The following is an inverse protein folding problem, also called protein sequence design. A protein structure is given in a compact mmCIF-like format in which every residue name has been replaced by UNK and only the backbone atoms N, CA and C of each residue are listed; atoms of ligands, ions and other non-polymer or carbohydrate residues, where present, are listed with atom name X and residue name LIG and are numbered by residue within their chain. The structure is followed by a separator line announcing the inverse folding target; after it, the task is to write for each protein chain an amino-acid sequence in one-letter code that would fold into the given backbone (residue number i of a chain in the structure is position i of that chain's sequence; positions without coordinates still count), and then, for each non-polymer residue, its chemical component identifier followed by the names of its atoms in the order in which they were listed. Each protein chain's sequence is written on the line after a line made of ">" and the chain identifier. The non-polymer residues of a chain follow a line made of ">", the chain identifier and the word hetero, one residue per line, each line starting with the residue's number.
data_IF_779247228910
#
_entry.id   IF_779247228910
#
_cell.length_a   1.000
_cell.length_b   1.000
_cell.length_c   1.000
_cell.angle_alpha   90.00
_cell.angle_beta   90.00
_cell.angle_gamma   90.00
#
_symmetry.space_group_name_H-M   'P 1'
#
loop_
_entity.id
_entity.type
_entity.pdbx_description
1 polymer ?
#
# COMPACT_ATOMS: atom_id res chain seq x y z
N UNK A 1 73.27 -35.41 -45.93
CA UNK A 1 72.83 -34.34 -45.36
C UNK A 1 71.53 -33.98 -44.44
N UNK A 2 71.10 -34.32 -43.24
CA UNK A 2 69.70 -34.70 -43.01
C UNK A 2 69.82 -33.22 -41.81
N UNK A 3 69.22 -32.53 -42.28
CA UNK A 3 68.59 -31.39 -41.14
C UNK A 3 68.02 -31.60 -40.13
N UNK A 4 67.98 -31.50 -38.97
CA UNK A 4 66.78 -31.88 -37.93
C UNK A 4 66.86 -30.56 -37.16
N UNK A 5 65.28 -30.12 -37.43
CA UNK A 5 64.83 -28.71 -36.71
C UNK A 5 63.97 -29.23 -35.58
N UNK A 6 64.32 -29.25 -34.33
CA UNK A 6 63.71 -29.05 -33.16
C UNK A 6 63.04 -27.39 -32.98
N UNK A 7 61.60 -28.05 -32.96
CA UNK A 7 60.20 -26.99 -32.86
C UNK A 7 60.30 -27.33 -31.21
N UNK A 8 60.69 -25.89 -30.20
CA UNK A 8 60.08 -25.81 -28.65
C UNK A 8 59.03 -25.12 -28.95
N UNK A 9 58.13 -26.06 -28.38
CA UNK A 9 57.06 -25.55 -27.88
C UNK A 9 56.98 -24.64 -26.71
N UNK A 10 56.90 -23.27 -26.99
CA UNK A 10 56.92 -22.35 -25.65
C UNK A 10 55.02 -22.35 -25.20
N UNK A 11 55.46 -23.07 -24.03
CA UNK A 11 53.30 -22.70 -23.30
C UNK A 11 53.20 -21.45 -22.46
N UNK A 12 52.18 -20.68 -23.63
CA UNK A 12 51.96 -19.41 -22.92
C UNK A 12 50.79 -19.79 -21.70
N UNK A 13 51.31 -19.73 -20.52
CA UNK A 13 50.09 -19.69 -19.76
C UNK A 13 49.28 -18.42 -19.62
N UNK A 14 48.18 -18.58 -20.43
CA UNK A 14 46.85 -17.80 -20.31
C UNK A 14 46.23 -17.86 -18.91
N UNK A 15 46.89 -16.80 -17.85
CA UNK A 15 46.18 -16.24 -16.88
C UNK A 15 44.58 -15.69 -17.59
N UNK A 16 43.41 -16.60 -16.92
CA UNK A 16 42.48 -16.10 -17.22
C UNK A 16 42.10 -14.83 -15.93
N UNK A 17 42.01 -13.99 -16.35
CA UNK A 17 41.56 -12.72 -15.63
C UNK A 17 40.23 -12.68 -15.82
N UNK A 18 39.39 -13.25 -15.04
CA UNK A 18 38.13 -13.18 -14.89
C UNK A 18 37.42 -11.63 -14.46
N UNK A 19 37.26 -11.25 -15.68
CA UNK A 19 36.50 -9.91 -15.73
C UNK A 19 36.24 -9.28 -14.14
N UNK A 20 36.66 -8.88 -13.45
CA UNK A 20 35.79 -8.06 -12.32
C UNK A 20 34.86 -7.04 -12.96
N UNK A 21 33.21 -7.69 -13.40
CA UNK A 21 32.48 -6.44 -13.62
C UNK A 21 32.53 -5.99 -12.49
N UNK A 22 32.85 -4.48 -12.44
CA UNK A 22 32.49 -3.21 -11.55
C UNK A 22 31.12 -3.29 -11.99
N UNK A 23 29.88 -3.59 -11.90
CA UNK A 23 28.65 -3.20 -12.05
C UNK A 23 28.84 -1.85 -11.63
N UNK A 24 28.41 -0.85 -12.80
CA UNK A 24 28.35 0.51 -11.98
C UNK A 24 27.58 0.66 -10.88
N UNK A 25 27.32 1.62 -9.42
CA UNK A 25 26.62 1.59 -8.87
C UNK A 25 25.22 1.79 -9.60
N UNK A 26 23.87 1.32 -9.05
CA UNK A 26 22.57 1.00 -9.20
C UNK A 26 22.47 2.65 -9.06
N UNK A 27 22.01 3.38 -10.00
CA UNK A 27 21.07 4.38 -9.79
C UNK A 27 19.51 4.34 -9.80
N UNK A 28 19.18 4.29 -8.28
CA UNK A 28 18.07 4.56 -8.16
C UNK A 28 17.84 5.59 -7.35
N UNK A 29 16.65 6.87 -7.42
CA UNK A 29 16.48 7.47 -6.37
C UNK A 29 15.65 7.09 -5.06
N UNK A 30 15.75 7.84 -4.12
CA UNK A 30 14.79 7.86 -2.43
C UNK A 30 14.37 9.59 -2.41
N UNK A 31 13.44 9.21 -1.68
CA UNK A 31 13.21 10.65 -0.65
C UNK A 31 12.82 10.21 0.24
N UNK A 32 12.07 10.75 1.72
CA UNK A 32 11.24 10.32 2.92
C UNK A 32 10.12 10.23 2.51
N UNK A 33 9.71 9.41 3.13
CA UNK A 33 8.10 8.85 3.31
C UNK A 33 6.82 10.16 3.80
N UNK A 34 6.07 10.52 3.85
CA UNK A 34 5.33 11.19 4.78
C UNK A 34 5.00 10.01 5.98
N UNK A 35 4.10 10.35 7.05
CA UNK A 35 3.34 9.71 7.89
C UNK A 35 1.74 9.73 7.76
N UNK A 36 1.37 8.84 7.73
CA UNK A 36 -0.42 8.86 7.84
C UNK A 36 -1.07 8.58 9.32
N UNK A 37 -2.03 9.21 9.52
CA UNK A 37 -2.59 8.75 10.48
C UNK A 37 -3.95 8.22 11.35
N UNK A 38 -3.55 7.61 12.25
CA UNK A 38 -4.93 6.62 12.86
C UNK A 38 -5.37 7.19 13.69
N UNK A 39 -6.76 7.85 13.58
CA UNK A 39 -7.39 8.24 14.66
C UNK A 39 -8.59 7.55 15.35
N UNK A 40 -8.99 8.51 16.41
CA UNK A 40 -9.99 7.83 17.11
C UNK A 40 -11.44 8.14 16.56
N UNK A 41 -12.09 7.14 16.29
CA UNK A 41 -13.68 7.26 15.85
C UNK A 41 -14.31 8.09 16.99
N UNK A 42 -15.05 8.90 16.51
CA UNK A 42 -15.87 9.89 17.05
C UNK A 42 -16.93 9.25 18.43
N UNK A 43 -17.35 9.84 19.17
CA UNK A 43 -17.90 9.19 20.41
C UNK A 43 -19.15 8.77 20.48
N UNK A 44 -19.29 7.26 20.51
CA UNK A 44 -20.29 6.35 20.64
C UNK A 44 -20.75 5.79 18.75
N UNK A 45 -19.09 5.53 17.99
CA UNK A 45 -19.48 4.80 17.37
C UNK A 45 -19.55 3.66 17.62
N UNK A 46 -20.51 2.54 16.56
CA UNK A 46 -20.91 0.96 17.17
C UNK A 46 -20.18 0.16 15.70
N UNK A 47 -19.40 -0.25 16.51
CA UNK A 47 -17.97 -1.23 15.72
C UNK A 47 -19.08 -2.62 15.84
N UNK A 48 -18.98 -3.84 15.23
CA UNK A 48 -19.50 -5.59 15.07
C UNK A 48 -17.85 -6.02 16.12
N UNK A 49 -18.23 -6.18 16.87
CA UNK A 49 -17.24 -7.20 17.61
C UNK A 49 -17.44 -8.73 16.83
N UNK A 50 -16.11 -9.04 16.58
CA UNK A 50 -15.85 -10.10 15.82
C UNK A 50 -15.23 -10.93 16.39
N UNK A 51 -15.03 -12.11 16.44
CA UNK A 51 -13.82 -13.11 17.36
C UNK A 51 -13.35 -13.47 16.08
N UNK A 52 -12.50 -12.67 15.84
CA UNK A 52 -11.44 -13.08 14.49
C UNK A 52 -10.40 -14.29 14.99
N UNK A 53 -10.69 -15.29 14.64
CA UNK A 53 -9.96 -16.75 14.76
C UNK A 53 -8.23 -16.24 14.44
N UNK A 54 -7.28 -16.31 15.21
CA UNK A 54 -6.02 -16.30 15.01
C UNK A 54 -5.38 -17.86 13.90
N UNK A 55 -6.03 -17.38 13.09
CA UNK A 55 -5.19 -18.35 12.34
C UNK A 55 -4.04 -17.59 11.87
N UNK A 56 -2.63 -18.71 12.44
CA UNK A 56 -1.46 -18.49 12.49
C UNK A 56 -1.06 -19.45 11.63
N UNK A 57 -0.69 -19.01 10.54
CA UNK A 57 0.81 -20.16 9.95
C UNK A 57 2.49 -19.98 10.67
N UNK A 58 2.58 -21.49 10.82
CA UNK A 58 3.40 -21.36 11.59
C UNK A 58 4.86 -20.77 10.79
N UNK A 59 4.36 -20.58 9.44
CA UNK A 59 5.85 -20.52 8.63
C UNK A 59 5.42 -18.89 9.02
N UNK A 60 6.54 -17.99 9.15
CA UNK A 60 6.88 -17.11 8.63
C UNK A 60 7.41 -16.74 7.40
N UNK A 61 6.86 -15.41 6.64
CA UNK A 61 7.18 -15.21 5.66
C UNK A 61 8.37 -14.06 5.29
N UNK A 62 8.33 -13.23 6.34
CA UNK A 62 9.10 -12.01 6.97
C UNK A 62 9.90 -12.51 7.99
N UNK A 63 11.21 -11.81 7.96
CA UNK A 63 11.64 -11.62 9.50
C UNK A 63 11.91 -10.05 9.68
N UNK A 64 10.85 -9.55 11.04
CA UNK A 64 10.43 -8.19 11.34
C UNK A 64 11.77 -7.84 12.70
N UNK A 65 12.34 -7.14 12.66
CA UNK A 65 12.62 -6.72 13.47
C UNK A 65 12.93 -5.29 14.14
N UNK A 66 12.51 -5.22 16.17
CA UNK A 66 11.68 -4.44 16.18
C UNK A 66 12.87 -3.16 16.86
N UNK A 67 13.56 -2.47 16.73
CA UNK A 67 13.94 -1.08 17.77
C UNK A 67 12.77 -0.42 18.72
N UNK A 68 12.73 -0.70 19.60
CA UNK A 68 11.62 -0.18 20.82
C UNK A 68 11.98 1.17 21.45
N UNK A 69 12.95 1.65 20.79
CA UNK A 69 13.61 2.88 21.60
C UNK A 69 13.25 3.29 22.99
N UNK A 70 12.37 4.90 23.01
CA UNK A 70 11.57 4.91 23.90
C UNK A 70 10.36 4.37 24.37
N UNK A 71 10.40 3.07 23.88
CA UNK A 71 8.89 2.47 24.27
C UNK A 71 8.56 1.80 25.14
N UNK A 72 7.59 1.90 26.22
CA UNK A 72 7.82 1.63 27.95
C UNK A 72 7.48 -0.33 27.84
N UNK A 73 8.46 -0.57 28.34
CA UNK A 73 8.21 -2.26 28.45
C UNK A 73 7.05 -3.02 28.56
N UNK A 74 5.96 -2.49 29.26
CA UNK A 74 4.83 -2.96 29.21
C UNK A 74 4.07 -2.86 27.43
N UNK A 75 4.29 -2.10 27.01
CA UNK A 75 3.94 -2.15 25.79
C UNK A 75 4.34 -2.68 24.63
N UNK A 76 5.58 -3.42 24.62
CA UNK A 76 6.19 -4.41 23.78
C UNK A 76 5.77 -5.63 24.04
N UNK A 77 4.67 -6.41 24.29
CA UNK A 77 4.15 -7.47 23.99
C UNK A 77 2.98 -7.65 22.80
N UNK A 78 2.06 -6.23 23.51
CA UNK A 78 1.21 -6.36 22.49
C UNK A 78 1.69 -5.43 20.75
N UNK A 79 3.06 -4.77 21.07
CA UNK A 79 3.32 -4.37 19.31
C UNK A 79 4.06 -6.44 18.89
N UNK A 80 4.91 -6.73 20.09
CA UNK A 80 5.21 -8.07 19.07
C UNK A 80 4.58 -8.62 18.51
N UNK A 81 3.33 -8.78 19.47
CA UNK A 81 2.19 -9.79 18.98
C UNK A 81 1.55 -9.22 17.64
N UNK A 82 1.33 -8.30 16.82
CA UNK A 82 1.02 -6.88 15.84
C UNK A 82 2.20 -7.42 14.56
N UNK A 83 3.19 -6.97 15.22
CA UNK A 83 4.27 -7.90 14.03
C UNK A 83 5.01 -8.92 13.73
N UNK A 84 4.63 -9.72 14.83
CA UNK A 84 4.27 -11.63 14.81
C UNK A 84 3.31 -11.58 13.69
N UNK A 85 2.02 -11.19 13.74
CA UNK A 85 0.88 -11.49 12.53
C UNK A 85 1.33 -10.37 10.79
N UNK A 86 1.86 -9.34 11.28
CA UNK A 86 2.49 -9.25 10.09
C UNK A 86 3.59 -10.23 9.11
N UNK A 87 4.52 -10.56 10.08
CA UNK A 87 5.42 -11.05 10.03
C UNK A 87 5.09 -12.99 9.27
N UNK A 88 3.89 -13.24 9.35
CA UNK A 88 2.87 -14.35 8.16
C UNK A 88 2.39 -13.79 7.51
N UNK A 89 2.35 -12.46 6.88
CA UNK A 89 1.74 -12.22 6.06
C UNK A 89 2.40 -11.48 4.95
N UNK A 90 3.51 -10.71 5.06
CA UNK A 90 4.31 -10.02 4.68
C UNK A 90 5.16 -10.54 3.97
N UNK A 91 5.36 -11.16 2.62
CA UNK A 91 6.87 -11.96 2.04
C UNK A 91 7.72 -10.93 1.80
N UNK A 92 8.60 -11.56 2.50
CA UNK A 92 10.26 -10.62 2.24
C UNK A 92 11.53 -11.52 2.29
N UNK A 93 12.03 -11.50 1.96
CA UNK A 93 13.60 -12.37 2.11
C UNK A 93 14.32 -11.60 2.62
N UNK A 94 14.07 -10.22 2.76
CA UNK A 94 15.11 -9.24 3.08
C UNK A 94 14.54 -8.58 4.62
N UNK A 95 15.29 -8.96 5.64
CA UNK A 95 14.89 -8.58 6.78
C UNK A 95 14.16 -6.94 7.22
N UNK A 96 13.27 -6.32 7.81
CA UNK A 96 12.95 -5.37 7.82
C UNK A 96 13.02 -4.97 9.19
N UNK A 97 13.57 -4.01 9.16
CA UNK A 97 14.28 -2.89 10.40
C UNK A 97 12.38 -1.73 11.08
N UNK A 98 12.05 -2.02 12.26
CA UNK A 98 11.17 -1.02 12.73
C UNK A 98 11.15 -0.33 13.39
N UNK A 99 11.37 1.02 13.76
CA UNK A 99 11.44 1.58 15.24
C UNK A 99 10.10 2.04 15.52
N UNK A 100 9.92 2.07 16.64
CA UNK A 100 8.80 2.44 17.42
C UNK A 100 8.97 3.68 18.50
N UNK A 101 8.10 4.68 18.70
CA UNK A 101 8.65 5.94 19.04
C UNK A 101 7.38 5.75 19.72
N UNK A 102 7.39 6.43 21.12
CA UNK A 102 6.64 6.38 22.19
C UNK A 102 6.68 7.95 22.50
N UNK A 103 5.96 8.96 21.92
CA UNK A 103 6.13 10.52 22.06
C UNK A 103 5.09 10.98 22.36
N UNK A 104 4.59 12.50 22.22
CA UNK A 104 3.84 13.32 22.39
C UNK A 104 3.61 13.56 20.51
N UNK A 105 2.26 13.51 20.10
CA UNK A 105 1.86 13.80 19.32
C UNK A 105 1.34 15.48 19.03
N UNK A 106 1.03 16.39 17.99
CA UNK A 106 0.01 17.53 18.23
C UNK A 106 -1.34 17.47 18.58
N UNK A 107 -2.66 16.59 18.21
CA UNK A 107 -3.22 16.19 18.48
C UNK A 107 -3.53 14.75 19.18
N UNK A 108 -4.69 14.77 20.66
CA UNK A 108 -4.90 14.01 21.16
C UNK A 108 -6.19 12.82 20.46
N UNK A 109 -6.51 13.52 19.60
CA UNK A 109 -7.38 12.92 18.65
C UNK A 109 -6.98 11.64 17.58
N UNK A 110 -5.58 11.41 17.35
CA UNK A 110 -4.67 10.99 16.84
C UNK A 110 -3.59 9.38 17.47
N UNK A 111 -4.23 8.41 17.77
CA UNK A 111 -3.64 7.48 18.36
C UNK A 111 -2.30 6.84 17.83
N UNK A 112 -2.47 7.07 16.45
CA UNK A 112 -0.16 6.83 16.27
C UNK A 112 -0.17 7.23 14.73
N UNK A 113 0.66 7.02 14.19
CA UNK A 113 1.16 7.52 12.90
C UNK A 113 2.14 6.93 12.33
N UNK A 114 2.37 6.28 11.19
CA UNK A 114 3.26 5.38 10.63
C UNK A 114 3.40 6.28 9.11
N UNK A 115 5.10 5.98 9.08
CA UNK A 115 5.85 6.34 7.46
C UNK A 115 6.38 4.79 6.79
N UNK A 116 6.75 4.47 6.16
CA UNK A 116 7.88 3.81 5.45
C UNK A 116 8.98 4.28 5.16
N UNK A 117 9.77 5.17 5.96
CA UNK A 117 10.63 5.78 5.94
C UNK A 117 11.18 6.33 4.71
N UNK A 118 11.36 5.52 4.26
CA UNK A 118 11.52 6.16 2.61
C UNK A 118 10.78 5.41 1.46
N UNK A 119 10.45 6.29 0.19
CA UNK A 119 10.17 5.59 -1.02
C UNK A 119 11.33 5.45 -2.15
N UNK A 120 11.37 4.69 -2.91
CA UNK A 120 12.36 4.15 -3.70
C UNK A 120 11.84 3.81 -5.18
N UNK A 121 12.60 4.39 -6.05
CA UNK A 121 12.11 4.73 -7.98
C UNK A 121 13.36 4.15 -8.67
N UNK A 122 13.02 3.40 -9.37
CA UNK A 122 14.32 2.91 -10.57
C UNK A 122 15.08 2.17 -10.22
N UNK A 123 15.11 1.17 -9.05
CA UNK A 123 16.22 0.17 -8.76
C UNK A 123 15.94 -0.84 -9.30
N UNK A 124 16.84 -1.95 -9.66
CA UNK A 124 16.42 -3.15 -10.16
C UNK A 124 15.30 -4.04 -9.47
N UNK A 125 15.01 -4.71 -9.91
CA UNK A 125 13.79 -5.42 -9.56
C UNK A 125 12.16 -4.77 -9.74
N UNK A 126 12.26 -3.81 -10.09
CA UNK A 126 11.28 -2.36 -9.40
C UNK A 126 10.38 -3.42 -10.44
N UNK A 127 8.75 -3.81 -9.94
CA UNK A 127 8.47 -3.76 -11.26
C UNK A 127 7.31 -2.59 -12.35
N UNK A 128 7.54 -1.62 -11.77
CA UNK A 128 7.50 -0.62 -12.51
C UNK A 128 8.36 0.49 -11.87
N UNK A 129 9.58 1.27 -13.01
CA UNK A 129 10.61 2.36 -12.73
C UNK A 129 9.70 3.45 -12.45
N UNK A 130 8.94 3.96 -12.39
CA UNK A 130 8.26 5.39 -12.43
C UNK A 130 7.27 5.81 -11.41
N UNK A 131 7.42 4.21 -10.34
CA UNK A 131 6.47 4.07 -9.32
C UNK A 131 7.49 4.20 -8.26
N UNK A 132 7.06 4.94 -7.07
CA UNK A 132 7.81 5.26 -5.62
C UNK A 132 7.22 3.83 -4.61
N UNK A 133 8.35 3.21 -4.62
CA UNK A 133 8.08 2.05 -4.15
C UNK A 133 8.62 1.93 -2.01
N UNK A 134 7.69 2.18 -1.22
CA UNK A 134 7.92 1.93 0.13
C UNK A 134 9.04 1.16 0.76
N UNK A 135 10.10 1.43 1.76
CA UNK A 135 11.31 0.93 1.85
C UNK A 135 11.10 -0.60 1.91
N UNK A 136 10.60 -1.32 3.11
CA UNK A 136 10.30 -2.63 3.02
C UNK A 136 9.65 -3.72 1.20
N UNK A 137 8.66 -2.67 1.01
CA UNK A 137 8.37 -3.45 -0.51
C UNK A 137 9.56 -3.13 -1.53
N UNK A 138 10.16 -2.06 -1.61
CA UNK A 138 11.35 -1.71 -2.65
C UNK A 138 12.55 -2.76 -1.97
N UNK A 139 12.77 -3.21 -0.61
CA UNK A 139 13.86 -4.10 -0.57
C UNK A 139 13.87 -5.71 -0.79
N UNK A 140 12.41 -5.68 -0.67
CA UNK A 140 11.37 -7.13 -0.88
C UNK A 140 11.70 -7.65 -2.57
N UNK A 141 11.92 -6.50 -3.58
CA UNK A 141 11.46 -6.68 -4.87
C UNK A 141 12.94 -6.43 -5.22
N UNK A 142 13.80 -5.75 -4.61
CA UNK A 142 15.22 -6.04 -5.01
C UNK A 142 16.00 -7.00 -4.57
N UNK A 143 15.37 -7.84 -3.36
CA UNK A 143 15.92 -8.97 -2.76
C UNK A 143 17.30 -8.22 -2.17
N UNK A 144 17.38 -7.20 -1.51
CA UNK A 144 18.87 -6.68 -1.30
C UNK A 144 17.94 -5.68 -0.23
N UNK A 145 18.88 -5.38 0.98
CA UNK A 145 18.41 -3.97 1.63
C UNK A 145 19.12 -2.76 0.97
N UNK A 146 18.24 -1.70 0.30
CA UNK A 146 18.57 -0.43 0.05
C UNK A 146 19.28 0.83 0.58
N UNK A 147 18.83 1.17 1.67
CA UNK A 147 19.24 1.21 2.44
C UNK A 147 19.43 1.38 4.20
N UNK A 148 20.62 0.66 4.01
CA UNK A 148 20.43 0.13 5.70
C UNK A 148 21.29 0.91 6.92
N UNK A 149 21.22 2.19 6.73
CA UNK A 149 21.38 2.95 7.56
C UNK A 149 19.51 3.80 8.22
N UNK A 150 18.64 3.34 7.69
CA UNK A 150 17.57 3.84 8.07
C UNK A 150 16.43 2.70 8.42
N UNK A 151 15.42 2.75 9.44
CA UNK A 151 14.49 1.90 9.52
C UNK A 151 13.61 1.74 8.55
N UNK A 152 12.90 0.44 7.92
CA UNK A 152 12.30 0.65 6.47
C UNK A 152 10.43 1.19 6.98
N UNK A 153 10.52 1.10 8.22
CA UNK A 153 9.54 1.17 9.17
C UNK A 153 9.42 2.60 10.34
N UNK A 154 8.74 3.45 10.17
CA UNK A 154 8.86 4.58 11.45
C UNK A 154 7.20 4.17 12.37
N UNK A 155 6.61 3.85 13.46
CA UNK A 155 5.65 3.83 13.91
C UNK A 155 5.69 5.15 15.22
N UNK A 156 5.09 6.09 15.18
CA UNK A 156 5.13 6.77 16.50
C UNK A 156 3.58 6.95 17.36
N UNK A 157 3.76 5.65 18.54
CA UNK A 157 2.29 5.93 19.39
C UNK A 157 2.08 7.32 20.11
N UNK A 158 1.04 7.54 20.11
CA UNK A 158 0.52 9.12 20.78
C UNK A 158 0.95 8.75 22.18
N UNK A 159 2.37 8.97 22.92
CA UNK A 159 2.24 8.99 24.60
C UNK A 159 0.67 9.80 25.32
N UNK A 160 0.14 11.18 24.72
CA UNK A 160 -0.80 11.27 25.29
C UNK A 160 -2.25 10.50 25.43
N UNK A 161 -2.36 9.55 24.75
CA UNK A 161 -3.53 8.54 24.73
C UNK A 161 -2.84 7.27 26.23
N UNK A 162 -1.91 6.92 26.21
CA UNK A 162 -1.08 5.75 27.37
C UNK A 162 -2.32 5.71 27.87
N UNK A 163 -2.80 6.17 29.03
CA UNK A 163 -3.98 6.29 29.83
C UNK A 163 -5.37 5.25 29.26
N UNK A 164 -5.50 5.38 27.84
CA UNK A 164 -6.56 5.04 27.15
C UNK A 164 -6.17 3.92 26.25
N UNK A 165 -4.87 3.07 26.54
CA UNK A 165 -4.32 2.05 25.90
C UNK A 165 -4.64 0.66 26.33
N UNK A 166 -5.32 -0.14 25.23
CA UNK A 166 -5.87 -1.51 26.02
C UNK A 166 -4.25 -2.66 25.61
N UNK A 167 -3.32 -2.97 26.42
CA UNK A 167 -2.29 -3.81 26.33
C UNK A 167 -1.99 -5.08 26.08
N UNK A 168 -3.35 -5.51 26.39
CA UNK A 168 -3.45 -6.95 26.54
C UNK A 168 -3.38 -7.74 24.63
N UNK A 169 -3.31 -8.79 24.88
CA UNK A 169 -3.49 -9.19 23.64
C UNK A 169 -4.19 -10.18 23.30
N UNK A 170 -5.03 -10.76 24.48
CA UNK A 170 -6.19 -11.85 24.26
C UNK A 170 -7.69 -11.37 23.39
N UNK A 171 -7.90 -10.24 22.88
CA UNK A 171 -8.84 -9.81 22.08
C UNK A 171 -9.93 -8.89 23.20
N UNK A 172 -9.66 -8.92 24.21
CA UNK A 172 -10.50 -8.37 25.36
C UNK A 172 -10.39 -6.74 25.83
N UNK A 173 -10.58 -6.01 24.63
CA UNK A 173 -10.22 -4.63 24.64
C UNK A 173 -11.34 -4.29 25.39
N UNK A 174 -11.43 -3.36 26.67
CA UNK A 174 -12.52 -3.05 27.38
C UNK A 174 -13.05 -1.48 26.28
N UNK A 175 -14.17 -1.35 26.60
CA UNK A 175 -15.22 -0.58 26.11
C UNK A 175 -14.93 1.17 26.41
N UNK A 176 -13.88 1.27 27.18
CA UNK A 176 -13.45 2.78 27.34
C UNK A 176 -12.15 2.66 27.02
N UNK A 177 -11.08 1.85 26.28
CA UNK A 177 -9.57 1.76 25.85
C UNK A 177 -9.53 1.35 24.53
N UNK A 178 -8.67 1.72 23.75
CA UNK A 178 -8.54 1.78 22.63
C UNK A 178 -7.31 0.32 22.54
N UNK A 179 -7.42 -0.62 21.73
CA UNK A 179 -6.54 -1.54 21.38
C UNK A 179 -5.42 -1.55 20.68
N UNK A 180 -4.36 -1.63 21.90
CA UNK A 180 -2.77 -1.26 21.00
C UNK A 180 -2.23 -2.15 20.00
N UNK A 181 -2.44 -3.76 20.16
CA UNK A 181 -2.39 -4.36 19.24
C UNK A 181 -3.15 -3.81 17.68
N UNK A 182 -4.24 -3.70 17.83
CA UNK A 182 -4.81 -2.95 16.78
C UNK A 182 -4.17 -2.06 16.10
N UNK A 183 -3.93 -0.82 16.94
CA UNK A 183 -3.25 0.18 16.56
C UNK A 183 -1.88 -0.06 15.54
N UNK A 184 -1.28 -1.02 16.19
CA UNK A 184 0.23 -1.66 15.48
C UNK A 184 0.38 -2.43 14.46
N UNK A 185 -1.40 -3.17 14.40
CA UNK A 185 -1.78 -3.57 13.15
C UNK A 185 -1.91 -2.96 11.71
N UNK A 186 -2.60 -1.84 12.04
CA UNK A 186 -3.06 -0.84 11.65
C UNK A 186 -1.62 0.35 10.57
N UNK A 187 -1.05 0.65 11.94
CA UNK A 187 -0.01 1.23 11.49
C UNK A 187 1.14 0.36 10.91
N UNK A 188 1.43 -0.61 10.80
CA UNK A 188 1.90 -1.21 10.02
C UNK A 188 1.73 -1.48 8.41
N UNK A 189 0.75 -1.51 8.42
CA UNK A 189 -0.03 -1.64 6.65
C UNK A 189 0.44 -0.23 6.62
N UNK A 190 0.36 0.37 6.72
CA UNK A 190 0.69 1.97 6.66
C UNK A 190 2.43 1.58 5.89
N UNK A 191 3.36 1.52 6.98
CA UNK A 191 4.36 1.22 7.02
C UNK A 191 5.43 0.36 5.71
N UNK A 192 4.21 -1.01 5.52
CA UNK A 192 4.56 -1.71 4.56
C UNK A 192 4.21 -1.49 3.04
N UNK A 193 3.50 0.26 3.07
CA UNK A 193 3.32 0.63 1.84
C UNK A 193 1.64 0.87 1.50
N UNK A 194 0.46 0.38 2.13
CA UNK A 194 -0.64 0.82 1.67
C UNK A 194 -1.19 2.22 2.56
N UNK A 195 -0.26 2.91 1.25
CA UNK A 195 -0.73 4.36 1.61
C UNK A 195 -0.62 5.35 0.64
N UNK A 196 -1.57 6.34 0.05
CA UNK A 196 -0.87 7.37 -1.39
C UNK A 196 -0.13 8.14 -1.27
N UNK A 197 0.57 8.87 -1.77
CA UNK A 197 1.15 9.68 -1.97
C UNK A 197 0.53 11.28 -2.68
N UNK A 198 -0.63 11.15 -2.71
CA UNK A 198 -1.24 12.70 -3.40
C UNK A 198 -1.22 13.35 -2.00
N UNK A 199 -1.55 14.67 -2.37
CA UNK A 199 -1.51 15.66 -1.48
C UNK A 199 -2.86 17.08 -2.29
N UNK A 200 -3.09 17.83 -1.17
CA UNK A 200 -4.85 19.02 -1.50
C UNK A 200 -4.31 20.13 -0.96
N UNK A 201 -4.43 20.72 -1.92
CA UNK A 201 -4.51 22.35 -1.29
C UNK A 201 -6.59 22.80 -1.15
N UNK A 202 -6.67 22.90 -0.43
CA UNK A 202 -7.83 23.51 0.25
C UNK A 202 -8.02 24.46 -0.46
N UNK A 203 -7.53 25.57 0.08
CA UNK A 203 -7.55 27.09 -0.83
C UNK A 203 -7.89 27.36 -2.03
N UNK A 204 -7.49 26.28 -2.78
CA UNK A 204 -7.64 26.01 -4.31
C UNK A 204 -8.28 24.83 -4.89
N UNK A 205 -8.58 24.49 -4.32
CA UNK A 205 -9.73 22.53 -4.51
C UNK A 205 -8.62 21.93 -5.71
N UNK A 206 -7.53 21.55 -5.09
CA UNK A 206 -6.38 21.22 -6.51
C UNK A 206 -5.72 19.99 -5.41
N UNK A 207 -5.63 19.00 -6.21
CA UNK A 207 -4.87 18.21 -5.65
C UNK A 207 -3.46 17.95 -6.43
N UNK A 208 -2.32 17.75 -5.99
CA UNK A 208 -1.71 16.60 -6.47
C UNK A 208 -1.04 15.18 -5.92
N UNK A 209 -0.32 14.50 -7.31
CA UNK A 209 0.72 13.67 -7.15
C UNK A 209 1.61 13.43 -8.07
N UNK A 210 2.64 13.98 -7.47
CA UNK A 210 4.19 14.08 -8.19
C UNK A 210 4.91 12.93 -8.12
N UNK A 211 4.48 11.96 -7.44
CA UNK A 211 5.55 10.71 -6.85
C UNK A 211 4.60 9.56 -6.45
N UNK A 212 3.84 8.78 -7.35
CA UNK A 212 2.50 7.78 -7.35
C UNK A 212 3.09 6.84 -7.01
N UNK A 213 2.40 6.29 -5.48
CA UNK A 213 3.27 5.12 -5.47
C UNK A 213 2.57 3.69 -5.81
N UNK A 214 2.60 1.98 -5.90
CA UNK A 214 1.74 1.06 -6.22
C UNK A 214 0.70 1.29 -5.61
N UNK A 215 -0.19 1.69 -4.37
CA UNK A 215 -1.23 2.03 -4.11
C UNK A 215 -2.13 3.19 -4.85
N UNK A 216 -1.10 4.38 -5.60
CA UNK A 216 -1.90 5.29 -6.46
C UNK A 216 -1.75 4.49 -7.61
N UNK A 217 -1.34 3.66 -7.80
CA UNK A 217 -1.24 2.99 -9.23
C UNK A 217 -2.55 2.14 -9.57
N UNK A 218 -2.78 1.83 -8.29
CA UNK A 218 -3.96 0.70 -8.31
C UNK A 218 -5.44 1.63 -7.68
N UNK A 219 -5.44 2.87 -7.56
CA UNK A 219 -6.53 3.73 -7.07
C UNK A 219 -7.25 4.05 -8.47
N UNK A 220 -8.42 4.05 -8.43
CA UNK A 220 -9.31 4.54 -9.93
C UNK A 220 -10.57 4.91 -9.70
N UNK A 221 -10.24 6.42 -10.74
CA UNK A 221 -12.02 6.35 -10.80
C UNK A 221 -12.89 5.68 -11.52
N UNK A 222 -14.11 6.51 -11.43
CA UNK A 222 -15.40 5.77 -12.10
C UNK A 222 -15.37 5.59 -13.35
N UNK A 223 -14.58 6.51 -13.93
CA UNK A 223 -14.76 6.24 -15.10
C UNK A 223 -13.49 4.91 -15.73
N UNK A 224 -12.36 4.66 -14.47
CA UNK A 224 -11.89 3.72 -14.97
C UNK A 224 -10.03 4.13 -15.32
N UNK A 225 -9.60 4.99 -15.15
CA UNK A 225 -8.46 6.11 -15.38
C UNK A 225 -8.06 6.04 -13.86
N UNK A 226 -7.00 5.87 -14.11
CA UNK A 226 -5.85 5.29 -12.95
C UNK A 226 -5.73 6.97 -11.99
N UNK A 227 -5.74 7.14 -10.78
CA UNK A 227 -5.72 8.33 -10.07
C UNK A 227 -4.40 9.08 -10.70
N UNK A 228 -3.13 8.06 -10.93
CA UNK A 228 -1.78 8.88 -11.87
C UNK A 228 -2.08 9.03 -12.85
N UNK A 229 -3.12 8.73 -13.77
CA UNK A 229 -2.88 9.50 -14.65
C UNK A 229 -3.36 10.63 -14.79
N UNK A 230 -4.17 11.20 -13.94
CA UNK A 230 -4.99 12.37 -13.83
C UNK A 230 -3.54 13.49 -13.74
N UNK A 231 -3.92 14.58 -14.68
CA UNK A 231 -2.62 15.57 -14.61
C UNK A 231 -2.69 16.29 -12.82
N UNK A 232 -1.87 16.32 -12.83
CA UNK A 232 -0.69 16.64 -11.66
C UNK A 232 0.05 17.70 -11.68
N UNK A 233 -0.56 19.00 -10.94
CA UNK A 233 -1.06 19.29 -10.17
C UNK A 233 -2.62 19.80 -11.12
N UNK A 234 -3.91 19.68 -10.43
CA UNK A 234 -5.03 19.85 -11.14
C UNK A 234 -6.29 20.36 -10.12
N UNK A 235 -6.94 20.84 -10.31
CA UNK A 235 -8.39 20.70 -9.90
C UNK A 235 -9.31 19.64 -10.64
N UNK A 236 -9.15 18.61 -11.17
CA UNK A 236 -9.65 17.70 -11.65
C UNK A 236 -8.87 16.79 -10.51
N UNK A 237 -7.72 16.55 -10.35
CA UNK A 237 -7.41 15.13 -9.26
C UNK A 237 -7.65 16.20 -7.77
N UNK A 238 -7.73 17.51 -7.68
CA UNK A 238 -8.91 17.70 -6.23
C UNK A 238 -10.30 16.58 -6.04
N UNK A 239 -10.72 17.27 -7.19
CA UNK A 239 -11.70 16.48 -7.34
C UNK A 239 -12.04 14.78 -7.13
N UNK A 240 -11.07 14.61 -7.95
CA UNK A 240 -10.54 12.86 -7.53
C UNK A 240 -10.59 12.52 -6.20
N UNK A 241 -9.47 13.39 -5.61
CA UNK A 241 -9.58 13.33 -3.99
C UNK A 241 -10.25 13.35 -3.03
N UNK A 242 -11.60 14.19 -3.56
CA UNK A 242 -12.45 14.11 -2.70
C UNK A 242 -13.91 13.73 -2.71
N UNK A 243 -13.72 12.33 -3.81
CA UNK A 243 -14.90 12.02 -4.56
C UNK A 243 -15.00 10.19 -4.08
N UNK A 244 -15.16 9.44 -5.02
CA UNK A 244 -15.28 7.86 -5.39
C UNK A 244 -14.13 7.89 -6.04
N UNK A 245 -13.19 6.92 -5.14
CA UNK A 245 -11.80 6.14 -5.77
C UNK A 245 -12.09 4.69 -4.99
N UNK A 246 -11.40 3.31 -5.84
CA UNK A 246 -11.71 2.13 -5.93
C UNK A 246 -10.56 1.43 -6.18
N UNK A 247 -9.98 0.48 -5.49
CA UNK A 247 -9.05 -0.24 -6.06
C UNK A 247 -9.53 -1.13 -7.11
N UNK A 248 -8.20 -1.13 -7.93
CA UNK A 248 -8.34 -2.07 -9.25
C UNK A 248 -7.90 -2.84 -9.61
N UNK A 249 -6.96 -3.48 -8.22
CA UNK A 249 -6.08 -4.67 -8.40
C UNK A 249 -6.61 -6.31 -8.17
N UNK A 250 -6.69 -7.34 -8.80
CA UNK A 250 -7.48 -8.41 -8.99
C UNK A 250 -6.99 -9.03 -8.27
N UNK A 251 -6.22 -9.18 -7.24
CA UNK A 251 -6.45 -9.98 -5.83
C UNK A 251 -7.43 -9.19 -4.89
N UNK A 252 -7.56 -8.06 -4.73
CA UNK A 252 -8.42 -7.12 -4.02
C UNK A 252 -9.45 -7.19 -4.28
N UNK A 253 -10.59 -7.11 -5.73
CA UNK A 253 -11.09 -7.00 -6.35
C UNK A 253 -11.80 -9.25 -6.19
N UNK A 254 -10.58 -9.89 -6.04
CA UNK A 254 -11.53 -11.47 -5.88
C UNK A 254 -11.70 -11.55 -4.74
N UNK A 255 -10.57 -10.68 -3.34
CA UNK A 255 -11.01 -11.64 -2.30
C UNK A 255 -12.72 -10.32 -2.01
N UNK A 256 -12.38 -9.39 -2.25
CA UNK A 256 -14.10 -8.39 -1.75
C UNK A 256 -15.18 -9.05 -2.56
N UNK A 257 -15.48 -10.55 -3.17
CA UNK A 257 -16.45 -10.77 -3.87
C UNK A 257 -16.42 -10.66 -5.71
N UNK A 258 -15.56 -9.76 -6.14
CA UNK A 258 -15.34 -9.26 -7.52
C UNK A 258 -16.38 -7.57 -7.79
N UNK A 259 -16.11 -7.42 -6.20
CA UNK A 259 -16.30 -5.84 -6.31
C UNK A 259 -15.15 -5.26 -6.12
N UNK A 260 -14.70 -3.86 -6.69
CA UNK A 260 -13.65 -3.05 -6.44
C UNK A 260 -14.01 -2.77 -5.18
N UNK A 261 -12.72 -2.61 -4.28
CA UNK A 261 -12.50 -2.03 -3.17
C UNK A 261 -13.06 -0.55 -3.36
N UNK A 262 -14.16 -0.32 -1.91
CA UNK A 262 -13.79 1.54 -1.99
C UNK A 262 -13.30 1.98 -1.57
N UNK A 263 -12.33 3.14 -1.52
CA UNK A 263 -11.08 3.74 -0.35
C UNK A 263 -11.79 4.89 -0.11
N UNK A 264 -11.01 5.60 1.07
CA UNK A 264 -11.89 6.54 1.79
C UNK A 264 -11.57 7.89 1.27
N UNK A 265 -12.38 8.61 0.65
CA UNK A 265 -12.55 10.09 0.08
C UNK A 265 -13.48 10.88 0.39
N UNK A 266 -13.29 11.08 2.05
CA UNK A 266 -14.94 11.99 1.97
C UNK A 266 -14.81 13.01 1.52
N UNK A 267 -15.81 13.99 1.11
CA UNK A 267 -16.17 15.45 0.77
C UNK A 267 -15.02 16.17 1.50
N UNK A 268 -14.89 16.31 2.39
CA UNK A 268 -14.09 17.64 3.29
C UNK A 268 -12.59 16.11 3.59
N UNK A 269 -11.75 16.62 2.55
CA UNK A 269 -10.29 16.17 2.33
C UNK A 269 -9.89 16.42 3.75
N UNK A 270 -9.39 15.16 4.37
CA UNK A 270 -8.28 14.92 5.88
C UNK A 270 -7.41 14.48 5.77
N UNK A 271 -6.40 15.11 5.74
CA UNK A 271 -4.57 15.12 6.07
C UNK A 271 -4.01 14.24 6.60
N UNK A 272 -3.68 13.32 6.13
CA UNK A 272 -2.97 12.24 6.57
C UNK A 272 -3.91 10.96 6.96
N UNK A 273 -4.96 10.95 6.08
CA UNK A 273 -6.46 10.09 6.35
C UNK A 273 -6.83 9.68 4.51
N UNK A 274 -7.34 10.63 4.37
CA UNK A 274 -7.82 10.43 3.10
C UNK A 274 -6.79 9.88 2.07
N UNK A 275 -7.67 9.21 0.83
CA UNK A 275 -6.97 7.99 0.04
C UNK A 275 -6.49 6.98 0.53
N UNK A 276 -5.61 6.90 1.85
CA UNK A 276 -4.79 6.02 2.51
C UNK A 276 -5.38 5.03 3.36
N UNK A 277 -6.79 5.18 3.16
CA UNK A 277 -7.01 4.10 4.14
C UNK A 277 -8.67 3.27 3.04
N UNK A 278 -9.28 2.22 3.36
CA UNK A 278 -10.44 1.71 2.76
C UNK A 278 -11.74 3.17 3.40
N UNK A 279 -12.70 2.70 2.77
CA UNK A 279 -14.12 3.56 3.02
C UNK A 279 -14.86 2.89 4.56
N UNK A 280 -14.79 3.91 5.37
CA UNK A 280 -14.95 3.88 6.20
C UNK A 280 -16.55 2.93 6.57
N UNK A 281 -17.47 4.35 6.09
CA UNK A 281 -18.71 3.72 5.69
C UNK A 281 -19.01 2.18 5.14
N UNK A 282 -18.48 1.74 4.31
CA UNK A 282 -18.12 0.10 3.43
C UNK A 282 -17.71 -1.03 4.37
N UNK A 283 -16.62 -0.17 4.89
CA UNK A 283 -15.45 -1.50 6.06
C UNK A 283 -15.83 -1.33 7.49
N UNK A 284 -16.25 0.13 7.81
CA UNK A 284 -15.91 -0.30 9.86
C UNK A 284 -16.81 -1.21 10.07
N UNK A 285 -17.99 -1.97 9.31
CA UNK A 285 -18.81 -3.16 9.69
C UNK A 285 -18.49 -4.64 9.32
N UNK A 286 -17.31 -4.58 8.89
CA UNK A 286 -16.68 -5.41 8.06
C UNK A 286 -15.53 -5.99 9.24
N UNK A 287 -15.94 -7.10 10.14
CA UNK A 287 -15.01 -7.17 11.24
C UNK A 287 -14.04 -8.10 10.78
N UNK A 288 -13.62 -8.24 9.61
CA UNK A 288 -12.93 -9.03 9.01
C UNK A 288 -11.28 -8.07 8.12
N UNK A 289 -12.08 -7.29 7.42
CA UNK A 289 -11.44 -6.63 6.56
C UNK A 289 -11.51 -4.40 7.23
N UNK A 290 -11.75 -4.24 8.09
CA UNK A 290 -12.10 -2.53 8.79
C UNK A 290 -10.39 -2.52 9.20
N UNK A 291 -9.47 -3.07 9.47
CA UNK A 291 -7.94 -2.95 9.86
C UNK A 291 -7.64 -1.64 9.13
N UNK A 292 -7.69 -1.35 8.00
CA UNK A 292 -7.05 -0.29 7.25
C UNK A 292 -8.51 0.86 7.00
N UNK A 293 -9.54 0.66 7.83
CA UNK A 293 -10.54 2.18 7.78
C UNK A 293 -9.62 3.36 8.70
N UNK A 294 -9.74 4.27 8.55
CA UNK A 294 -8.99 5.92 9.10
C UNK A 294 -9.38 6.12 10.92
N UNK A 295 -10.22 5.08 11.23
CA UNK A 295 -10.37 5.48 12.73
C UNK A 295 -10.82 4.03 13.54
N UNK A 296 -10.34 4.22 14.49
CA UNK A 296 -10.62 2.78 15.63
C UNK A 296 -11.76 3.16 16.98
N UNK A 297 -12.77 2.44 17.05
CA UNK A 297 -13.63 2.68 17.75
C UNK A 297 -13.00 2.59 19.45
N UNK A 298 -13.46 2.93 20.91
CA UNK A 298 -13.04 2.34 21.68
C UNK A 298 -13.69 0.69 21.47
N UNK A 299 -12.94 -0.21 22.20
CA UNK A 299 -12.88 -1.39 22.44
C UNK A 299 -13.08 -2.17 21.13
N UNK A 300 -12.87 -1.70 20.21
CA UNK A 300 -12.81 -2.17 18.88
C UNK A 300 -11.43 -2.94 18.61
N UNK A 301 -11.34 -3.86 18.22
CA UNK A 301 -10.28 -5.30 17.64
C UNK A 301 -10.14 -5.59 16.68
N UNK A 302 -8.44 -5.76 15.99
CA UNK A 302 -8.48 -5.98 14.98
C UNK A 302 -7.10 -7.11 15.04
N UNK A 303 -6.99 -8.18 15.57
CA UNK A 303 -5.71 -8.73 15.26
C UNK A 303 -5.22 -9.54 13.84
N UNK A 304 -5.67 -9.20 12.99
CA UNK A 304 -5.56 -9.58 11.71
C UNK A 304 -5.65 -8.61 10.65
N UNK A 305 -4.08 -8.67 9.96
CA UNK A 305 -4.53 -7.43 8.57
C UNK A 305 -6.08 -7.85 8.06
N UNK A 306 -6.61 -8.55 7.83
CA UNK A 306 -7.56 -9.31 7.35
C UNK A 306 -7.27 -9.27 5.45
N UNK A 307 -7.77 -10.63 5.06
CA UNK A 307 -7.65 -11.27 3.59
C UNK A 307 -7.67 -9.99 2.62
N UNK A 308 -8.68 -8.79 2.69
CA UNK A 308 -8.41 -7.98 1.85
C UNK A 308 -7.24 -7.32 1.03
N UNK A 309 -7.03 -6.94 2.88
CA UNK A 309 -5.55 -5.60 2.78
C UNK A 309 -4.40 -6.74 2.25
N UNK A 310 -4.06 -7.82 2.61
CA UNK A 310 -2.98 -8.50 2.11
C UNK A 310 -3.53 -8.87 1.46
N UNK A 311 -4.31 -9.18 0.15
CA UNK A 311 -4.13 -9.31 -1.01
C UNK A 311 -3.84 -7.93 -1.64
N UNK A 312 -4.50 -6.78 -1.43
CA UNK A 312 -4.42 -5.19 -1.54
C UNK A 312 -2.58 -5.42 -1.55
N UNK A 313 -1.83 -5.68 -0.78
CA UNK A 313 -0.46 -5.69 -0.81
C UNK A 313 0.15 -6.51 -1.71
N UNK A 314 -0.31 -7.62 -2.20
CA UNK A 314 0.17 -8.45 -3.60
C UNK A 314 -0.11 -8.02 -4.33
N UNK A 315 -1.12 -7.44 -4.72
CA UNK A 315 -1.38 -6.68 -6.19
C UNK A 315 -0.44 -5.32 -5.64
N UNK A 316 0.24 -5.05 -5.11
CA UNK A 316 1.18 -3.76 -5.27
C UNK A 316 2.29 -4.32 -5.56
N UNK A 317 3.03 -5.45 -5.19
CA UNK A 317 4.51 -5.91 -5.67
C UNK A 317 4.55 -6.66 -6.98
N UNK A 318 3.64 -6.40 -7.79
CA UNK A 318 3.56 -6.81 -9.16
C UNK A 318 3.04 -5.52 -10.38
N UNK A 319 3.37 -5.49 -11.61
CA UNK A 319 3.07 -4.54 -12.21
C UNK A 319 1.24 -3.94 -12.52
N UNK A 320 1.26 -2.69 -12.24
CA UNK A 320 -0.22 -2.20 -12.34
C UNK A 320 -0.32 -2.93 -13.63
N UNK A 321 -1.78 -2.43 -13.76
CA UNK A 321 -2.10 -2.18 -15.12
C UNK A 321 -1.78 -1.35 -15.72
N UNK A 322 -1.91 -1.62 -17.49
CA UNK A 322 -1.78 -0.27 -17.91
C UNK A 322 -2.93 0.70 -17.82
N UNK A 323 -2.99 1.86 -17.89
CA UNK A 323 -3.65 3.15 -17.55
C UNK A 323 -4.51 3.42 -19.20
N UNK A 324 -6.13 3.49 -19.17
CA UNK A 324 -6.64 3.93 -20.48
C UNK A 324 -6.12 4.94 -21.17
N UNK A 325 -5.57 4.87 -22.13
CA UNK A 325 -5.14 5.68 -23.13
C UNK A 325 -6.08 7.23 -22.71
N UNK A 326 -5.40 8.33 -22.43
CA UNK A 326 -6.32 9.54 -22.53
C UNK A 326 -6.61 9.95 -23.76
N UNK A 327 -7.60 10.22 -24.11
CA UNK A 327 -8.96 10.20 -25.34
C UNK A 327 -8.85 8.82 -26.27
N UNK A 328 -8.95 7.39 -25.72
CA UNK A 328 -9.69 6.15 -26.60
C UNK A 328 -11.31 5.96 -25.71
N UNK A 329 -11.84 6.23 -26.48
CA UNK A 329 -13.23 5.93 -26.14
C UNK A 329 -13.46 4.85 -24.79
N UNK A 330 -13.48 4.67 -24.18
CA UNK A 330 -14.05 3.22 -22.83
C UNK A 330 -14.75 2.23 -23.67
N UNK A 331 -15.06 1.14 -23.54
CA UNK A 331 -16.32 -0.08 -23.70
C UNK A 331 -17.74 0.62 -22.98
N UNK A 332 -18.40 0.48 -23.90
CA UNK A 332 -19.84 0.79 -23.68
C UNK A 332 -20.55 -0.13 -22.55
N UNK A 333 -21.24 1.19 -22.01
CA UNK A 333 -21.87 0.62 -20.64
C UNK A 333 -22.97 -0.65 -20.59
N UNK A 334 -23.31 -1.21 -19.81
CA UNK A 334 -25.01 -1.78 -19.90
C UNK A 334 -25.05 -2.52 -21.46
N UNK A 335 -24.14 -3.16 -21.60
CA UNK A 335 -24.51 -3.97 -22.84
C UNK A 335 -25.57 -4.82 -22.71
N UNK A 336 -26.94 -4.84 -23.72
CA UNK A 336 -27.83 -5.86 -23.54
C UNK A 336 -28.38 -6.06 -25.05
N UNK A 337 -28.37 -7.18 -25.53
CA UNK A 337 -28.83 -7.87 -26.53
C UNK A 337 -30.16 -8.42 -26.75
N UNK A 338 -31.19 -8.16 -27.68
CA UNK A 338 -32.24 -8.41 -27.94
C UNK A 338 -32.57 -9.33 -28.91
N UNK A 339 -32.39 -10.96 -28.74
CA UNK A 339 -32.98 -11.80 -30.10
C UNK A 339 -33.58 -11.49 -31.07
N UNK A 340 -34.09 -11.33 -31.80
CA UNK A 340 -34.85 -11.19 -32.91
C UNK A 340 -34.80 -12.48 -34.13
N UNK A 341 -36.09 -12.88 -34.83
CA UNK A 341 -35.73 -13.86 -35.74
C UNK A 341 -34.47 -13.60 -36.76
N UNK A 342 -33.11 -14.55 -36.83
CA UNK A 342 -31.98 -13.92 -37.30
C UNK A 342 -31.23 -12.96 -37.27
N UNK A 343 -31.78 -12.11 -35.68
CA UNK A 343 -31.07 -10.72 -35.61
C UNK A 343 -31.04 -10.99 -34.58
N UNK A 344 -30.11 -10.12 -33.86
CA UNK A 344 -29.73 -9.64 -32.51
C UNK A 344 -29.84 -7.90 -32.93
N UNK A 345 -30.52 -7.00 -31.78
CA UNK A 345 -30.40 -5.77 -31.32
C UNK A 345 -29.62 -5.65 -30.13
N UNK A 346 -28.46 -4.79 -30.23
CA UNK A 346 -27.47 -4.70 -28.66
C UNK A 346 -28.38 -3.23 -28.92
N UNK A 347 -28.58 -2.74 -27.54
CA UNK A 347 -28.60 -1.97 -26.52
C UNK A 347 -27.20 -1.40 -25.61
N UNK A 348 -26.64 -0.23 -25.52
CA UNK A 348 -25.63 -0.12 -24.71
C UNK A 348 -25.94 1.57 -24.25
N UNK A 349 -25.03 1.88 -23.16
CA UNK A 349 -24.80 3.07 -22.94
C UNK A 349 -23.48 3.84 -23.43
N UNK A 350 -23.47 5.07 -24.12
CA UNK A 350 -22.16 5.36 -24.25
C UNK A 350 -21.20 5.41 -23.35
N UNK A 351 -20.08 5.01 -23.65
CA UNK A 351 -18.61 5.56 -22.80
C UNK A 351 -18.50 6.60 -22.33
N UNK A 352 -18.50 7.02 -20.80
CA UNK A 352 -18.19 8.04 -19.86
C UNK A 352 -17.96 8.84 -20.42
N UNK A 353 -16.74 8.43 -21.31
CA UNK A 353 -15.90 9.93 -21.96
C UNK A 353 -16.22 9.80 -23.54
N UNK A 354 -17.03 9.03 -23.79
CA UNK A 354 -17.51 9.34 -25.25
C UNK A 354 -17.82 10.63 -25.71
N UNK A 355 -18.23 11.78 -24.89
CA UNK A 355 -18.19 12.77 -25.00
C UNK A 355 -16.89 14.14 -25.45
N UNK A 356 -15.31 13.44 -25.15
CA UNK A 356 -14.64 14.16 -24.90
C UNK A 356 -13.44 13.40 -26.12
N UNK A 357 -13.85 12.20 -26.47
CA UNK A 357 -13.90 11.51 -27.75
C UNK A 357 -14.89 11.43 -28.78
N UNK A 358 -14.51 11.94 -30.16
CA UNK A 358 -15.67 12.17 -31.32
C UNK A 358 -16.06 10.81 -31.93
N UNK A 359 -16.35 9.80 -31.15
CA UNK A 359 -16.74 8.49 -31.47
C UNK A 359 -17.88 8.94 -32.43
N UNK A 360 -17.89 8.61 -33.83
CA UNK A 360 -18.31 9.04 -35.01
C UNK A 360 -19.46 7.50 -35.23
N UNK A 361 -18.90 6.33 -34.89
CA UNK A 361 -19.50 4.56 -35.12
C UNK A 361 -18.71 3.76 -34.02
N UNK A 362 -19.13 2.72 -33.88
CA UNK A 362 -19.15 1.48 -33.27
C UNK A 362 -19.18 0.48 -34.50
N UNK A 363 -18.03 0.09 -34.41
CA UNK A 363 -17.80 -1.25 -35.56
C UNK A 363 -18.11 -2.51 -34.39
#
# INVERSE_FOLDING_TARGET
>A
MRLRVSLVIGGLLAALLSPNSYALPEKFQSVPAPFVNFYKAPIGTSFKKIEQPRTFSLDKQSQININFNTTPDEYKPAIQAAVDVWSQSFKSAVPIQIEILYERQSSDKVLAAASPGRFFEGFAGAPDGQIWYAAAMANSLAGRDLDPANPEVTIRINSSNGNSLYLGTDGNCPISKFDLESIIIHELGHGLGFLSNSDYDSNFGTGSLTRPTPYDAYAQLPDGRRLMDVQSPSAELGKALTNTLVWSGANGIRVNNGVKPKLYTPANYEYGSSVSHLDEATFSRSAVDSVMTPNLANGEVFHSPGPLVVAMIEDMLVKPPAGIPVGLPQVPQNVRALVGDKSATLYFDPPINARVSQVSTYN
#
